data_IF_193474029666
#
_entry.id   IF_193474029666
#
_cell.length_a   1.000
_cell.length_b   1.000
_cell.length_c   1.000
_cell.angle_alpha   90.00
_cell.angle_beta   90.00
_cell.angle_gamma   90.00
#
_symmetry.space_group_name_H-M   'P 1'
#
loop_
_entity.id
_entity.type
_entity.pdbx_description
1 polymer ?
#
# COMPACT_ATOMS: atom_id res chain seq x y z
N UNK A 1 -0.81 -15.89 -22.06
CA UNK A 1 -1.07 -17.28 -21.54
C UNK A 1 -1.94 -16.89 -20.30
N UNK A 2 -2.61 -17.61 -20.16
CA UNK A 2 -4.08 -17.49 -19.37
C UNK A 2 -3.50 -18.46 -17.65
N UNK A 3 -4.25 -17.33 -16.16
CA UNK A 3 -3.68 -18.29 -15.05
C UNK A 3 -4.57 -18.52 -14.14
N UNK A 4 -4.97 -19.49 -13.80
CA UNK A 4 -6.27 -20.39 -13.30
C UNK A 4 -6.29 -19.64 -11.34
N UNK A 5 -7.27 -18.80 -11.12
CA UNK A 5 -7.63 -18.33 -9.83
C UNK A 5 -8.06 -19.28 -8.89
N UNK A 6 -8.34 -20.47 -9.24
CA UNK A 6 -8.33 -21.63 -8.27
C UNK A 6 -7.58 -21.60 -7.47
N UNK A 7 -7.79 -21.48 -5.73
CA UNK A 7 -6.68 -21.56 -4.94
C UNK A 7 -6.45 -23.06 -4.68
N UNK A 8 -7.15 -24.26 -5.27
CA UNK A 8 -6.75 -25.48 -5.07
C UNK A 8 -6.21 -25.98 -6.22
N UNK A 9 -5.83 -25.29 -7.41
CA UNK A 9 -5.26 -25.66 -8.68
C UNK A 9 -4.00 -26.00 -8.73
N UNK A 10 -3.56 -27.09 -9.25
CA UNK A 10 -2.30 -27.72 -9.20
C UNK A 10 -1.27 -27.14 -10.24
N UNK A 11 -2.26 -26.53 -11.45
CA UNK A 11 -1.20 -26.30 -12.46
C UNK A 11 -1.83 -25.19 -13.31
N UNK A 12 -1.97 -23.29 -12.07
CA UNK A 12 -2.45 -22.72 -13.24
C UNK A 12 -2.08 -21.88 -13.94
N UNK A 13 -0.96 -22.65 -14.95
CA UNK A 13 -1.19 -21.78 -16.35
C UNK A 13 -1.33 -22.33 -17.04
N UNK A 14 -2.10 -21.80 -18.64
CA UNK A 14 -2.88 -22.68 -19.54
C UNK A 14 -2.23 -21.06 -20.53
N UNK A 15 -2.90 -22.22 -21.65
CA UNK A 15 -2.97 -21.53 -23.20
C UNK A 15 -3.49 -20.09 -22.58
N UNK A 16 -3.12 -19.40 -23.50
CA UNK A 16 -3.61 -18.45 -23.97
C UNK A 16 -5.75 -17.97 -24.26
N UNK A 17 -5.89 -19.04 -24.97
CA UNK A 17 -7.21 -18.87 -25.47
C UNK A 17 -7.80 -20.18 -24.65
N UNK A 18 -7.60 -20.80 -23.82
CA UNK A 18 -8.19 -21.80 -23.25
C UNK A 18 -9.03 -20.98 -22.17
N UNK A 19 -10.82 -21.44 -22.40
CA UNK A 19 -11.56 -21.24 -21.54
C UNK A 19 -11.49 -21.84 -20.46
N UNK A 20 -11.15 -22.88 -20.23
CA UNK A 20 -11.19 -23.74 -18.87
C UNK A 20 -9.64 -24.03 -18.19
N UNK A 21 -9.62 -24.41 -17.23
CA UNK A 21 -7.95 -24.53 -16.83
C UNK A 21 -8.08 -26.08 -16.80
N UNK A 22 -6.96 -26.49 -17.84
CA UNK A 22 -6.82 -27.76 -18.09
C UNK A 22 -6.33 -29.08 -17.15
N UNK A 23 -5.91 -28.19 -15.89
CA UNK A 23 -5.96 -28.96 -14.28
C UNK A 23 -6.36 -29.18 -13.46
N UNK A 24 -7.68 -28.40 -13.70
CA UNK A 24 -9.30 -28.39 -12.55
C UNK A 24 -10.39 -27.80 -12.99
N UNK A 25 -10.67 -27.99 -14.51
CA UNK A 25 -11.55 -27.47 -15.24
C UNK A 25 -12.25 -25.89 -15.01
N UNK A 26 -11.83 -25.03 -13.85
CA UNK A 26 -12.51 -24.33 -13.57
C UNK A 26 -11.89 -23.35 -14.73
N UNK A 27 -13.13 -21.93 -14.58
CA UNK A 27 -13.17 -21.28 -15.75
C UNK A 27 -12.41 -20.11 -15.85
N UNK A 28 -11.63 -19.62 -17.13
CA UNK A 28 -10.57 -18.88 -16.78
C UNK A 28 -10.85 -17.19 -16.47
N UNK A 29 -11.79 -17.38 -17.45
CA UNK A 29 -12.61 -16.05 -17.32
C UNK A 29 -13.21 -15.71 -15.77
N UNK A 30 -12.27 -14.90 -15.39
CA UNK A 30 -13.74 -14.33 -14.21
C UNK A 30 -15.10 -13.40 -14.61
N UNK A 31 -15.84 -13.59 -13.90
CA UNK A 31 -16.88 -13.49 -14.67
C UNK A 31 -17.49 -12.92 -15.79
N UNK A 32 -17.00 -14.11 -16.95
CA UNK A 32 -16.86 -13.93 -18.21
C UNK A 32 -16.92 -12.41 -18.85
N UNK A 33 -15.77 -11.98 -18.39
CA UNK A 33 -15.02 -10.80 -18.29
C UNK A 33 -13.82 -10.64 -18.19
N UNK A 34 -12.89 -10.87 -17.11
CA UNK A 34 -11.74 -10.51 -16.84
C UNK A 34 -10.47 -11.85 -17.28
N UNK A 35 -10.08 -12.09 -17.89
CA UNK A 35 -8.56 -13.00 -18.33
C UNK A 35 -7.10 -12.22 -17.36
N UNK A 36 -7.62 -13.23 -16.29
CA UNK A 36 -6.37 -13.46 -15.51
C UNK A 36 -4.45 -13.94 -16.55
N UNK A 37 -3.57 -12.92 -16.09
CA UNK A 37 -2.54 -13.35 -17.10
C UNK A 37 -1.27 -13.81 -15.76
N UNK A 38 -1.09 -13.03 -14.89
CA UNK A 38 0.15 -13.54 -14.14
C UNK A 38 -0.33 -13.22 -12.73
N UNK A 39 0.53 -13.63 -11.73
CA UNK A 39 0.32 -13.07 -10.30
C UNK A 39 1.70 -11.91 -10.27
N UNK A 40 1.05 -10.81 -9.31
CA UNK A 40 1.79 -9.46 -9.48
C UNK A 40 2.45 -9.56 -8.12
N UNK A 41 1.61 -10.14 -6.88
CA UNK A 41 2.11 -10.24 -6.10
C UNK A 41 1.28 -11.36 -4.94
N UNK A 42 1.22 -11.50 -3.61
CA UNK A 42 1.24 -12.07 -2.90
C UNK A 42 1.43 -11.47 -0.97
N UNK A 43 -0.19 -11.04 -1.02
CA UNK A 43 -0.14 -10.90 0.91
C UNK A 43 -0.38 -12.32 1.85
N UNK A 44 -1.24 -11.48 2.49
CA UNK A 44 -0.96 -12.85 3.56
C UNK A 44 -2.37 -12.79 4.05
N UNK A 45 -3.58 -12.15 3.24
CA UNK A 45 -5.09 -12.08 2.70
C UNK A 45 -5.21 -12.32 1.50
N UNK A 46 -4.64 -11.76 0.87
CA UNK A 46 -4.59 -11.62 -0.66
C UNK A 46 -3.75 -12.10 -1.58
N UNK A 47 -4.00 -12.64 -3.07
CA UNK A 47 -3.48 -12.40 -3.76
C UNK A 47 -3.93 -11.45 -4.87
N UNK A 48 -2.51 -10.34 -5.57
CA UNK A 48 -2.94 -9.37 -6.55
C UNK A 48 -2.25 -10.27 -8.12
N UNK A 49 -3.35 -10.27 -8.80
CA UNK A 49 -3.06 -10.77 -10.01
C UNK A 49 -3.09 -9.30 -11.19
N UNK A 50 -2.93 -9.37 -12.40
CA UNK A 50 -2.05 -8.73 -13.62
C UNK A 50 -3.83 -9.41 -14.49
N UNK A 51 -4.82 -8.96 -14.89
CA UNK A 51 -5.53 -9.27 -15.83
C UNK A 51 -5.67 -8.55 -16.99
N UNK A 52 -6.69 -9.31 -18.29
CA UNK A 52 -7.20 -7.95 -19.07
C UNK A 52 -8.70 -8.23 -18.88
N UNK A 53 -9.42 -6.88 -19.00
CA UNK A 53 -10.89 -6.82 -19.08
C UNK A 53 -11.03 -7.06 -20.52
N UNK A 54 -11.37 -8.15 -21.63
CA UNK A 54 -11.98 -8.78 -22.48
C UNK A 54 -13.13 -8.37 -22.93
N UNK A 55 -13.95 -7.56 -22.18
CA UNK A 55 -15.15 -6.65 -22.49
C UNK A 55 -15.32 -5.30 -23.24
N UNK A 56 -13.55 -4.58 -22.67
CA UNK A 56 -12.79 -3.72 -23.50
C UNK A 56 -12.43 -4.01 -24.81
N UNK A 57 -12.80 -3.07 -25.87
CA UNK A 57 -12.44 -2.56 -26.93
C UNK A 57 -10.57 -2.38 -26.57
N UNK A 58 -10.01 -3.00 -26.89
CA UNK A 58 -7.58 -2.91 -26.72
C UNK A 58 -7.81 -3.99 -25.53
N UNK A 59 -8.44 -4.71 -24.79
CA UNK A 59 -7.92 -5.52 -23.95
C UNK A 59 -7.06 -4.90 -22.63
N UNK A 60 -8.29 -3.58 -21.73
CA UNK A 60 -6.99 -2.67 -20.99
C UNK A 60 -6.92 -3.89 -19.47
N UNK A 61 -5.80 -3.42 -19.51
CA UNK A 61 -5.29 -4.36 -18.23
C UNK A 61 -5.33 -3.83 -16.99
N UNK A 62 -5.98 -4.59 -16.13
CA UNK A 62 -6.62 -4.40 -14.30
C UNK A 62 -5.79 -5.42 -13.56
N UNK A 63 -5.68 -4.84 -12.52
CA UNK A 63 -5.46 -5.56 -11.15
C UNK A 63 -6.32 -5.94 -9.92
N UNK A 64 -6.49 -7.51 -10.34
CA UNK A 64 -7.67 -8.59 -9.40
C UNK A 64 -6.52 -8.61 -8.15
N UNK A 65 -7.25 -8.43 -7.21
CA UNK A 65 -6.79 -8.49 -5.82
C UNK A 65 -7.89 -9.89 -5.26
N UNK A 66 -7.48 -10.63 -4.78
CA UNK A 66 -8.29 -12.27 -4.80
C UNK A 66 -8.25 -12.17 -3.09
N UNK A 67 -9.00 -12.21 -2.29
CA UNK A 67 -9.38 -12.55 -0.65
C UNK A 67 -8.76 -14.05 -0.93
N UNK A 68 -7.53 -14.39 -0.22
CA UNK A 68 -6.98 -15.78 0.47
C UNK A 68 -6.33 -15.77 1.57
N UNK A 69 -7.12 -15.82 2.74
CA UNK A 69 -6.60 -16.20 3.76
C UNK A 69 -5.75 -17.28 4.21
N UNK A 70 -4.93 -17.11 4.88
CA UNK A 70 -3.88 -18.56 4.61
C UNK A 70 -4.32 -19.49 6.15
N UNK A 71 -5.65 -19.66 6.58
CA UNK A 71 -6.06 -19.45 7.71
C UNK A 71 -7.44 -20.53 7.67
N UNK A 72 -8.05 -21.18 8.74
CA UNK A 72 -9.08 -21.72 8.83
C UNK A 72 -9.81 -21.30 9.60
N UNK A 73 -9.44 -20.38 10.41
CA UNK A 73 -9.95 -19.52 11.86
C UNK A 73 -11.40 -18.61 11.25
N UNK A 74 -12.40 -18.96 11.87
CA UNK A 74 -13.43 -17.95 11.19
C UNK A 74 -13.41 -16.52 11.20
N UNK A 75 -12.82 -16.05 12.53
CA UNK A 75 -13.03 -14.96 13.16
C UNK A 75 -12.01 -14.28 12.16
N UNK A 76 -10.63 -14.97 11.96
CA UNK A 76 -9.41 -14.16 11.18
C UNK A 76 -10.38 -13.72 9.69
N UNK A 77 -10.83 -14.74 9.42
CA UNK A 77 -11.71 -15.22 8.01
C UNK A 77 -13.26 -13.57 7.88
N UNK A 78 -13.29 -13.60 8.84
CA UNK A 78 -14.21 -12.65 8.61
C UNK A 78 -13.80 -11.42 9.00
N UNK A 79 -12.74 -11.11 9.66
CA UNK A 79 -11.48 -9.71 9.92
C UNK A 79 -11.40 -9.69 8.23
N UNK A 80 -10.87 -10.53 7.41
CA UNK A 80 -9.86 -9.86 6.42
C UNK A 80 -11.14 -10.04 5.13
N UNK A 81 -11.92 -10.62 5.67
CA UNK A 81 -13.37 -9.96 4.47
C UNK A 81 -13.82 -8.30 4.63
N UNK A 82 -13.72 -8.22 6.31
CA UNK A 82 -14.29 -6.63 6.54
C UNK A 82 -13.45 -5.52 6.01
N UNK A 83 -11.89 -5.88 6.02
CA UNK A 83 -11.01 -5.42 5.77
C UNK A 83 -10.96 -5.18 4.39
N UNK A 84 -11.36 -5.91 2.91
CA UNK A 84 -11.14 -6.72 2.14
C UNK A 84 -12.27 -5.13 1.38
N UNK A 85 -13.57 -5.31 2.07
CA UNK A 85 -14.67 -4.66 1.82
C UNK A 85 -14.54 -3.10 2.20
N UNK A 86 -13.17 -2.86 3.16
CA UNK A 86 -13.61 -1.57 3.43
C UNK A 86 -12.11 -0.87 2.91
N UNK A 87 -11.84 -1.74 1.85
CA UNK A 87 -10.58 -1.26 0.74
C UNK A 87 -11.45 -0.76 -0.68
N UNK A 88 -12.45 -1.82 -0.65
CA UNK A 88 -13.61 -1.45 -2.32
C UNK A 88 -14.27 -0.17 -1.93
N UNK A 89 -14.29 -0.12 -0.59
CA UNK A 89 -15.48 1.72 0.00
C UNK A 89 -14.68 2.72 -0.08
N UNK A 90 -13.27 2.43 -0.13
CA UNK A 90 -12.03 3.32 0.26
C UNK A 90 -11.91 3.86 -1.34
N UNK A 91 -11.43 2.88 -2.34
CA UNK A 91 -11.30 3.27 -3.26
C UNK A 91 -12.28 3.78 -4.07
N UNK A 92 -13.52 2.88 -3.62
CA UNK A 92 -14.94 4.16 -4.26
C UNK A 92 -15.30 5.31 -3.71
N UNK A 93 -14.75 5.90 -2.62
CA UNK A 93 -14.34 7.16 -2.33
C UNK A 93 -12.88 8.13 -2.68
N UNK A 94 -12.37 7.56 -2.90
CA UNK A 94 -11.09 8.54 -3.57
C UNK A 94 -10.60 8.24 -4.64
N UNK A 95 -11.11 6.99 -5.48
CA UNK A 95 -10.42 6.23 -6.41
C UNK A 95 -10.36 7.50 -8.08
N UNK A 96 -11.12 8.55 -7.65
CA UNK A 96 -11.24 9.57 -8.58
C UNK A 96 -9.81 10.62 -8.88
N UNK A 97 -8.91 10.63 -7.99
CA UNK A 97 -7.93 11.10 -7.44
C UNK A 97 -7.13 10.50 -8.51
N UNK A 98 -6.25 11.37 -9.31
CA UNK A 98 -5.42 10.84 -10.20
C UNK A 98 -3.86 10.01 -9.75
N UNK A 99 -4.14 9.97 -8.37
CA UNK A 99 -2.92 9.52 -7.97
C UNK A 99 -3.31 8.06 -6.84
N UNK A 100 -4.72 7.65 -7.06
CA UNK A 100 -4.60 6.55 -6.36
C UNK A 100 -5.51 5.85 -8.00
N UNK A 101 -5.56 4.34 -7.39
CA UNK A 101 -6.19 3.63 -8.86
C UNK A 101 -7.27 3.30 -8.70
N UNK A 102 -8.03 3.47 -9.47
CA UNK A 102 -9.76 3.60 -9.85
C UNK A 102 -10.57 2.11 -9.40
N UNK A 103 -11.32 1.51 -8.70
CA UNK A 103 -11.82 1.03 -8.73
C UNK A 103 -13.25 0.43 -10.06
N UNK A 104 -12.73 -0.77 -10.07
CA UNK A 104 -13.21 -1.34 -11.55
C UNK A 104 -14.82 -2.01 -11.03
N UNK A 105 -14.43 -3.06 -10.37
CA UNK A 105 -15.75 -3.81 -10.00
C UNK A 105 -15.49 -4.43 -8.72
N UNK A 106 -16.45 -4.65 -7.93
CA UNK A 106 -16.26 -5.82 -6.52
C UNK A 106 -17.16 -6.65 -6.53
N UNK A 107 -16.85 -7.69 -5.99
CA UNK A 107 -17.60 -8.68 -5.74
C UNK A 107 -17.68 -9.38 -4.30
N UNK A 108 -18.11 -9.58 -3.03
CA UNK A 108 -18.33 -9.56 -2.36
C UNK A 108 -19.50 -11.19 -1.80
N UNK A 109 -20.41 -11.11 -3.16
CA UNK A 109 -21.59 -12.27 -3.26
C UNK A 109 -20.85 -13.57 -3.81
N UNK A 110 -19.71 -13.32 -4.64
CA UNK A 110 -19.06 -14.73 -4.69
C UNK A 110 -17.61 -15.18 -3.50
N UNK A 111 -17.10 -16.35 -4.34
CA UNK A 111 -16.34 -17.07 -3.46
C UNK A 111 -14.84 -17.40 -4.28
N UNK A 112 -14.04 -17.29 -4.14
CA UNK A 112 -13.54 -16.25 -3.21
C UNK A 112 -13.63 -14.95 -3.37
N UNK A 113 -14.17 -13.79 -2.73
CA UNK A 113 -14.19 -12.34 -2.93
C UNK A 113 -13.17 -11.75 -3.96
N UNK A 114 -13.37 -10.82 -4.69
CA UNK A 114 -12.05 -10.10 -5.73
C UNK A 114 -12.93 -8.29 -5.60
N UNK A 115 -11.68 -7.54 -5.76
CA UNK A 115 -11.54 -6.55 -6.19
C UNK A 115 -11.00 -6.16 -7.40
N UNK A 116 -11.57 -5.14 -8.49
CA UNK A 116 -10.47 -5.25 -9.55
C UNK A 116 -10.42 -3.58 -9.52
N UNK A 117 -9.70 -3.16 -9.96
CA UNK A 117 -8.92 -2.30 -9.86
C UNK A 117 -7.77 -1.43 -11.16
N UNK A 118 -7.53 -0.27 -11.60
CA UNK A 118 -6.59 0.22 -12.00
C UNK A 118 -5.57 -0.62 -12.22
N UNK A 119 -4.68 -1.41 -13.26
CA UNK A 119 -3.55 -1.26 -12.97
C UNK A 119 -2.33 -0.57 -13.59
N UNK A 120 -2.01 -0.03 -11.99
CA UNK A 120 -0.79 1.03 -12.65
C UNK A 120 0.99 0.68 -12.77
N UNK A 121 0.45 0.38 -14.63
CA UNK A 121 1.97 0.21 -15.10
C UNK A 121 3.12 0.98 -14.60
N UNK A 122 4.16 0.64 -13.69
CA UNK A 122 5.52 1.05 -13.66
C UNK A 122 6.37 0.37 -12.45
N UNK A 123 7.46 0.59 -12.11
CA UNK A 123 8.50 0.38 -10.98
C UNK A 123 7.63 0.75 -9.69
N UNK A 124 7.79 0.48 -8.36
CA UNK A 124 7.37 0.38 -7.04
C UNK A 124 8.99 1.44 -6.77
N UNK A 125 8.73 2.45 -6.09
CA UNK A 125 9.63 2.60 -5.72
C UNK A 125 10.92 2.22 -4.97
N UNK A 126 10.28 1.19 -4.24
CA UNK A 126 10.93 0.01 -4.30
C UNK A 126 12.10 -0.80 -4.87
N UNK A 127 11.69 -1.24 -5.74
CA UNK A 127 12.22 -2.23 -6.82
C UNK A 127 13.33 -1.33 -7.72
N UNK A 128 12.49 0.73 -8.03
CA UNK A 128 13.41 1.63 -8.56
C UNK A 128 15.10 1.96 -7.55
N UNK A 129 14.42 2.03 -6.61
CA UNK A 129 16.03 1.77 -5.17
C UNK A 129 16.26 0.67 -5.74
N UNK A 130 16.33 -0.71 -5.67
CA UNK A 130 16.86 -1.97 -5.70
C UNK A 130 18.04 -1.74 -7.24
N UNK A 131 17.31 -1.36 -8.45
CA UNK A 131 17.74 -1.10 -9.60
C UNK A 131 18.87 0.07 -9.72
N UNK A 132 18.84 1.24 -8.86
CA UNK A 132 19.31 2.47 -9.56
C UNK A 132 19.83 2.96 -7.84
N UNK A 133 19.78 2.07 -7.11
CA UNK A 133 20.15 2.62 -5.97
C UNK A 133 19.43 4.01 -4.89
N UNK A 134 19.90 4.31 -4.05
CA UNK A 134 19.41 5.60 -3.25
C UNK A 134 19.47 6.63 -4.11
N UNK A 135 18.20 7.89 -3.77
CA UNK A 135 18.25 9.13 -3.98
C UNK A 135 19.20 9.96 -3.49
N UNK A 136 19.43 11.31 -4.28
CA UNK A 136 19.96 12.40 -4.13
C UNK A 136 18.83 13.09 -2.69
N UNK A 137 19.35 14.09 -2.00
CA UNK A 137 18.27 15.03 -1.14
C UNK A 137 17.28 15.59 -2.48
N UNK A 138 17.61 16.47 -3.49
CA UNK A 138 16.61 17.25 -4.34
C UNK A 138 15.40 16.09 -4.83
N UNK A 139 15.47 14.73 -5.14
CA UNK A 139 15.07 13.81 -5.56
C UNK A 139 13.88 13.29 -4.68
N UNK A 140 14.35 13.43 -3.22
CA UNK A 140 13.80 13.10 -1.95
C UNK A 140 12.76 14.54 -1.49
N UNK A 141 13.19 15.73 -2.00
CA UNK A 141 12.54 16.58 -1.95
C UNK A 141 11.15 16.98 -3.03
N UNK A 142 11.63 16.65 -4.11
CA UNK A 142 10.65 16.22 -5.05
C UNK A 142 9.66 15.75 -4.97
N UNK A 143 10.36 14.06 -4.32
CA UNK A 143 9.01 13.00 -4.07
C UNK A 143 8.21 13.75 -2.71
N UNK A 144 8.75 14.28 -1.96
CA UNK A 144 7.89 14.92 -0.53
C UNK A 144 6.73 15.59 -1.52
N UNK A 145 7.40 17.08 -2.21
CA UNK A 145 6.30 18.05 -2.62
C UNK A 145 5.42 17.54 -3.97
N UNK A 146 5.78 16.20 -4.19
CA UNK A 146 5.02 15.48 -5.09
C UNK A 146 3.65 14.61 -4.13
N UNK A 147 4.13 14.13 -3.88
CA UNK A 147 3.30 13.04 -2.28
C UNK A 147 2.47 14.23 -1.01
N UNK A 148 2.85 14.83 -0.71
CA UNK A 148 2.38 15.44 0.89
C UNK A 148 0.61 15.86 0.06
N UNK A 149 0.65 16.51 -0.99
CA UNK A 149 -0.44 17.16 -1.42
C UNK A 149 -1.63 15.96 -1.89
N UNK A 150 -1.24 14.51 -1.95
CA UNK A 150 -2.09 13.69 -2.17
C UNK A 150 -2.45 12.86 -0.78
N UNK A 151 -1.53 13.34 0.23
CA UNK A 151 -1.85 12.95 1.71
C UNK A 151 -2.55 13.67 1.88
N UNK A 152 -2.44 15.05 1.95
CA UNK A 152 -3.28 15.86 3.18
C UNK A 152 -5.12 15.73 1.47
N UNK A 153 -4.95 15.21 0.43
CA UNK A 153 -6.59 15.17 0.11
C UNK A 153 -7.03 13.76 0.52
N UNK A 154 -6.18 12.57 0.95
CA UNK A 154 -6.38 10.92 2.02
C UNK A 154 -7.07 11.73 3.34
N UNK A 155 -6.08 12.24 4.00
CA UNK A 155 -6.55 12.81 5.05
C UNK A 155 -7.73 14.00 5.25
N UNK A 156 -8.08 14.82 4.38
CA UNK A 156 -8.90 15.66 4.36
C UNK A 156 -10.29 14.48 3.82
N UNK A 157 -10.11 13.36 3.40
CA UNK A 157 -11.62 12.28 3.64
C UNK A 157 -11.57 11.84 4.45
N UNK A 158 -11.05 12.25 5.67
CA UNK A 158 -10.92 11.37 7.23
C UNK A 158 -10.68 10.18 7.19
N UNK A 159 -9.72 9.91 6.25
CA UNK A 159 -8.47 8.66 5.88
C UNK A 159 -7.69 8.78 6.52
N UNK A 160 -6.89 7.58 7.56
CA UNK A 160 -5.80 7.24 7.62
C UNK A 160 -5.30 5.80 6.70
N UNK A 161 -4.06 5.66 6.21
CA UNK A 161 -3.48 4.86 5.10
C UNK A 161 -2.74 4.04 6.13
N UNK A 162 -1.79 3.99 6.87
CA UNK A 162 -1.31 3.46 7.87
C UNK A 162 -0.45 2.02 6.90
N UNK A 163 -0.08 2.42 6.14
CA UNK A 163 1.12 1.29 5.28
C UNK A 163 1.42 2.46 4.28
N UNK A 164 1.82 3.54 4.30
CA UNK A 164 3.13 4.33 3.54
C UNK A 164 4.35 3.61 3.47
N UNK A 165 4.74 2.78 2.36
CA UNK A 165 5.92 2.82 2.48
C UNK A 165 6.66 2.47 0.55
N UNK A 166 7.49 2.31 0.46
CA UNK A 166 7.71 2.47 -0.74
C UNK A 166 7.57 1.48 -1.79
N UNK A 167 6.69 -0.05 -1.03
CA UNK A 167 6.09 -0.85 -2.29
C UNK A 167 5.37 -0.39 -1.91
N UNK A 168 4.36 0.61 -2.01
CA UNK A 168 2.98 0.94 -2.58
C UNK A 168 2.86 2.05 -2.92
N UNK A 169 3.94 2.61 -3.71
CA UNK A 169 4.31 4.27 -4.40
C UNK A 169 4.90 3.23 -5.73
N UNK A 170 3.95 3.66 -6.69
CA UNK A 170 4.25 3.26 -7.77
C UNK A 170 4.55 4.37 -8.68
N UNK A 171 5.74 4.66 -9.37
CA UNK A 171 6.19 5.67 -10.52
C UNK A 171 5.12 5.48 -11.69
N UNK A 172 4.59 5.79 -12.00
CA UNK A 172 3.18 5.16 -13.34
C UNK A 172 4.00 5.37 -15.11
N UNK A 173 4.33 4.68 -15.70
CA UNK A 173 5.15 4.63 -16.84
C UNK A 173 4.92 5.99 -17.64
N UNK A 174 3.14 6.19 -17.76
CA UNK A 174 3.12 6.95 -18.77
C UNK A 174 2.88 8.51 -18.46
N UNK A 175 3.10 8.76 -17.35
CA UNK A 175 3.10 10.81 -16.90
C UNK A 175 3.90 10.98 -16.05
N UNK A 176 4.75 9.60 -15.81
CA UNK A 176 5.90 9.97 -14.40
C UNK A 176 5.23 10.38 -12.95
N UNK A 177 3.46 10.30 -13.04
CA UNK A 177 3.17 10.42 -11.63
C UNK A 177 3.25 9.54 -10.69
N UNK A 178 3.50 9.88 -9.11
CA UNK A 178 3.62 8.97 -8.31
C UNK A 178 2.02 8.33 -7.73
N UNK A 179 2.00 7.43 -7.96
CA UNK A 179 0.58 6.60 -7.66
C UNK A 179 0.64 5.60 -6.24
N UNK A 180 0.19 6.42 -4.95
CA UNK A 180 -0.05 5.22 -4.13
C UNK A 180 -1.34 4.02 -4.28
N UNK A 181 -0.66 2.89 -4.32
CA UNK A 181 -1.80 1.71 -4.08
C UNK A 181 -1.99 0.61 -2.90
N UNK A 182 -2.67 0.18 -2.87
CA UNK A 182 -2.93 -0.86 -1.48
C UNK A 182 -3.21 0.16 -0.21
N UNK A 183 -4.95 0.00 -0.19
CA UNK A 183 -5.87 0.80 0.54
C UNK A 183 -5.94 -0.32 1.69
N UNK A 184 -5.72 -1.53 1.88
CA UNK A 184 -6.53 -2.71 2.36
C UNK A 184 -5.95 -2.06 4.48
N UNK A 185 -5.14 -1.63 4.23
CA UNK A 185 -4.80 -1.18 6.34
C UNK A 185 -5.28 0.02 6.16
N UNK A 186 -6.16 0.98 5.69
CA UNK A 186 -7.33 2.50 5.62
C UNK A 186 -8.12 2.53 7.14
N UNK A 187 -7.49 3.47 7.49
CA UNK A 187 -8.86 3.30 8.80
C UNK A 187 -9.41 4.89 8.73
N UNK A 188 -10.29 5.24 9.08
CA UNK A 188 -11.89 5.81 9.24
C UNK A 188 -11.26 6.60 10.52
N UNK A 189 -10.79 8.07 10.61
CA UNK A 189 -10.39 8.58 11.81
C UNK A 189 -11.70 8.80 12.85
N UNK A 190 -12.63 8.57 12.11
CA UNK A 190 -13.87 8.77 13.33
C UNK A 190 -14.38 7.19 13.93
N UNK A 191 -13.68 6.11 13.42
CA UNK A 191 -14.01 4.68 13.75
C UNK A 191 -13.58 4.51 15.51
N UNK A 192 -14.54 4.25 15.85
CA UNK A 192 -14.06 4.30 18.06
C UNK A 192 -13.07 2.87 17.56
N UNK A 193 -12.29 3.16 18.41
CA UNK A 193 -10.61 2.58 19.11
C UNK A 193 -11.52 1.29 19.92
N UNK A 194 -12.32 1.46 20.41
CA UNK A 194 -13.33 0.25 20.82
C UNK A 194 -14.14 -1.06 20.01
N UNK A 195 -14.11 -0.47 18.70
CA UNK A 195 -15.18 -1.40 17.83
C UNK A 195 -14.79 -2.39 18.01
N UNK A 196 -15.33 -3.49 17.15
CA UNK A 196 -15.24 -4.82 16.49
C UNK A 196 -13.40 -4.70 16.73
N UNK A 197 -12.79 -4.09 15.99
CA UNK A 197 -11.09 -4.19 15.81
C UNK A 197 -10.42 -3.61 17.17
N UNK A 198 -10.53 -3.46 17.64
CA UNK A 198 -9.94 -3.35 19.35
C UNK A 198 -9.91 -4.45 20.30
N UNK A 199 -10.36 -5.62 20.09
CA UNK A 199 -10.64 -6.92 20.94
C UNK A 199 -9.90 -8.10 20.45
N UNK A 200 -9.62 -7.73 19.06
CA UNK A 200 -9.22 -9.06 18.70
C UNK A 200 -7.71 -9.03 18.34
N UNK A 201 -6.94 -10.18 19.40
CA UNK A 201 -5.82 -10.68 18.57
C UNK A 201 -5.39 -11.02 17.52
N UNK A 202 -4.48 -9.21 17.16
CA UNK A 202 -4.17 -8.66 16.12
C UNK A 202 -2.61 -9.48 15.61
N UNK A 203 -2.75 -9.83 14.50
CA UNK A 203 -1.55 -10.90 13.55
C UNK A 203 -1.17 -9.32 13.25
N UNK A 204 0.50 -9.64 13.42
CA UNK A 204 1.65 -8.88 13.36
C UNK A 204 1.25 -7.85 11.94
N UNK A 205 0.38 -7.97 10.73
CA UNK A 205 0.32 -7.86 9.45
C UNK A 205 -1.00 -6.67 9.39
N UNK A 206 -1.63 -6.21 10.79
CA UNK A 206 -3.03 -5.66 10.97
C UNK A 206 -2.34 -4.44 11.34
N UNK A 207 -0.89 -4.25 11.73
CA UNK A 207 -0.84 -2.84 12.61
C UNK A 207 0.23 -2.32 11.66
N UNK A 208 0.59 -2.45 10.38
CA UNK A 208 1.51 -1.85 9.40
C UNK A 208 2.46 -2.58 9.06
N UNK A 209 3.51 -2.38 8.38
CA UNK A 209 4.60 -2.94 7.98
C UNK A 209 5.72 -2.59 8.87
N UNK A 210 6.48 -3.92 9.60
CA UNK A 210 7.57 -3.61 10.78
C UNK A 210 8.28 -2.65 10.30
N UNK A 211 8.72 -1.59 11.32
CA UNK A 211 9.78 -0.50 10.81
C UNK A 211 9.33 0.96 10.04
N UNK A 212 8.34 0.58 9.72
CA UNK A 212 7.35 2.09 9.41
C UNK A 212 6.10 2.66 10.31
N UNK A 213 5.41 1.55 10.95
CA UNK A 213 4.73 1.98 12.13
C UNK A 213 4.81 2.48 13.29
N UNK A 214 4.43 3.82 13.51
CA UNK A 214 4.74 4.47 14.44
C UNK A 214 4.48 3.52 15.86
N UNK A 215 4.49 4.33 17.06
CA UNK A 215 4.19 3.45 18.39
C UNK A 215 2.82 3.46 18.32
N UNK A 216 2.21 5.01 18.34
CA UNK A 216 0.65 4.43 18.46
C UNK A 216 0.00 4.01 17.40
N UNK A 217 0.55 3.93 16.26
CA UNK A 217 -0.45 2.79 15.22
C UNK A 217 -0.12 1.33 15.58
N UNK A 218 1.14 1.16 16.47
CA UNK A 218 1.22 -0.27 17.27
C UNK A 218 0.73 -0.13 18.20
N UNK A 219 0.17 0.96 18.89
CA UNK A 219 -0.77 0.49 20.09
C UNK A 219 -2.46 0.82 19.48
N UNK A 220 -2.73 0.89 18.44
CA UNK A 220 -4.22 0.55 17.84
C UNK A 220 -4.76 1.78 17.70
N UNK A 221 -4.24 2.95 18.37
CA UNK A 221 -4.64 4.40 18.01
C UNK A 221 -3.66 5.50 16.64
N UNK A 222 -4.04 4.86 15.66
CA UNK A 222 -3.22 5.67 14.46
C UNK A 222 -4.00 7.08 14.34
N UNK A 223 -2.99 7.85 14.28
CA UNK A 223 -3.79 9.30 13.95
C UNK A 223 -3.26 10.00 12.61
N UNK A 224 -3.98 10.96 12.07
CA UNK A 224 -2.84 11.50 10.79
C UNK A 224 -1.84 11.76 10.90
N UNK A 225 -0.73 11.89 11.62
CA UNK A 225 0.47 12.42 12.01
C UNK A 225 1.40 10.81 11.75
N UNK A 226 0.73 9.82 12.23
CA UNK A 226 1.14 8.09 11.91
C UNK A 226 1.72 7.95 10.56
N UNK A 227 0.70 8.64 9.27
CA UNK A 227 0.99 8.55 7.99
C UNK A 227 2.43 9.22 7.57
N UNK A 228 2.56 10.81 8.54
CA UNK A 228 3.37 11.50 8.29
C UNK A 228 5.11 10.75 9.00
N UNK A 229 4.85 10.35 9.91
CA UNK A 229 5.99 8.86 10.20
C UNK A 229 6.08 8.07 9.30
N UNK A 230 5.79 7.43 9.14
CA UNK A 230 5.79 6.10 7.50
C UNK A 230 6.31 7.06 6.20
N UNK A 231 5.69 8.14 6.10
CA UNK A 231 6.37 8.80 4.88
C UNK A 231 8.30 9.30 5.43
N UNK A 232 8.26 10.16 6.69
CA UNK A 232 9.45 10.07 6.72
C UNK A 232 10.30 8.71 6.48
N UNK A 233 10.01 7.66 7.44
CA UNK A 233 10.97 6.45 7.14
C UNK A 233 11.31 6.40 5.71
N UNK A 234 9.96 6.36 4.67
CA UNK A 234 9.76 6.38 3.10
C UNK A 234 11.36 6.97 2.86
N UNK A 235 11.27 8.35 3.26
CA UNK A 235 12.51 9.14 2.83
C UNK A 235 13.96 8.47 3.28
N UNK A 236 14.00 8.19 4.57
CA UNK A 236 15.12 7.53 5.06
C UNK A 236 15.45 6.59 4.25
N UNK A 237 14.72 5.41 3.63
CA UNK A 237 14.78 4.54 2.96
C UNK A 237 14.88 4.38 1.21
N UNK A 238 14.48 5.72 0.96
CA UNK A 238 14.93 6.60 -0.78
C UNK A 238 16.23 6.99 -0.45
N UNK A 239 17.03 7.39 0.54
CA UNK A 239 18.33 8.48 0.68
C UNK A 239 19.34 7.54 0.76
N UNK A 240 18.83 6.40 2.13
CA UNK A 240 19.99 5.51 2.36
C UNK A 240 19.74 4.20 1.44
N UNK A 241 19.35 3.35 0.68
CA UNK A 241 18.87 2.66 0.30
C UNK A 241 18.53 0.72 1.38
N UNK A 242 18.64 1.61 2.48
CA UNK A 242 18.58 0.59 3.32
C UNK A 242 17.13 0.55 4.28
N UNK A 243 16.74 -0.36 4.16
CA UNK A 243 15.09 -1.11 5.08
C UNK A 243 15.53 -0.25 6.55
N UNK A 244 14.76 0.15 7.09
CA UNK A 244 14.15 0.41 8.32
C UNK A 244 15.26 -0.99 9.49
N UNK A 245 14.62 -1.66 9.25
CA UNK A 245 14.92 -3.32 10.29
C UNK A 245 16.49 -3.12 10.48
N UNK A 246 17.11 -2.88 9.02
CA UNK A 246 18.74 -3.15 8.74
C UNK A 246 19.37 -1.37 9.91
N UNK A 247 18.57 -0.41 10.03
CA UNK A 247 19.06 0.79 10.72
C UNK A 247 19.44 0.45 12.06
N UNK A 248 20.25 0.99 12.75
CA UNK A 248 20.48 0.78 14.40
C UNK A 248 19.77 2.10 14.66
N UNK A 249 19.47 1.90 16.08
CA UNK A 249 18.75 2.81 16.97
C UNK A 249 19.24 3.16 18.59
N UNK A 250 19.74 4.37 18.62
CA UNK A 250 20.21 4.73 19.70
C UNK A 250 19.30 4.33 20.88
N UNK A 251 19.98 3.53 21.46
CA UNK A 251 19.75 2.90 22.88
C UNK A 251 18.82 4.00 23.78
N UNK A 252 19.35 4.57 23.76
CA UNK A 252 19.08 5.83 25.25
C UNK A 252 17.48 6.38 24.30
N UNK A 253 17.10 7.45 22.94
CA UNK A 253 16.50 7.67 22.60
C UNK A 253 15.39 7.18 22.57
N UNK A 254 15.87 6.17 21.37
CA UNK A 254 15.12 5.27 20.65
C UNK A 254 14.76 5.89 19.16
N UNK A 255 15.30 6.64 18.99
CA UNK A 255 15.71 7.36 17.63
C UNK A 255 16.59 6.63 16.67
N UNK A 256 15.82 6.34 15.18
CA UNK A 256 16.76 5.55 14.44
C UNK A 256 17.93 6.66 13.51
N UNK A 257 19.06 5.73 13.81
CA UNK A 257 20.52 6.19 13.11
C UNK A 257 20.74 6.00 11.86
N UNK A 258 20.19 6.99 10.80
CA UNK A 258 20.31 7.44 9.86
C UNK A 258 21.26 8.08 9.50
N UNK A 259 21.77 9.35 9.75
CA UNK A 259 22.56 10.34 8.85
C UNK A 259 23.69 9.71 8.63
N UNK A 260 24.45 9.43 9.74
CA UNK A 260 25.62 8.79 9.22
C UNK A 260 25.88 7.97 7.93
N UNK A 261 24.75 7.87 7.30
CA UNK A 261 24.55 6.79 5.98
C UNK A 261 24.23 7.57 4.85
N UNK A 262 23.69 9.12 4.78
CA UNK A 262 23.81 10.06 3.67
C UNK A 262 24.29 11.35 4.22
N UNK A 263 24.14 12.42 3.16
CA UNK A 263 25.13 13.38 3.42
C UNK A 263 24.15 14.58 2.65
N UNK A 264 22.75 15.12 3.73
CA UNK A 264 21.99 16.27 3.03
C UNK A 264 22.85 17.27 4.07
N UNK A 265 21.76 18.30 4.05
CA UNK A 265 21.62 19.83 4.35
C UNK A 265 20.97 19.69 6.27
N UNK A 266 21.43 20.09 7.11
CA UNK A 266 21.36 20.61 8.56
C UNK A 266 19.67 20.43 8.49
N UNK A 267 19.23 21.60 7.62
CA UNK A 267 17.43 22.22 7.79
C UNK A 267 16.75 21.16 6.98
N UNK A 268 17.24 19.88 6.32
CA UNK A 268 16.48 18.82 5.74
C UNK A 268 16.73 17.79 6.52
N UNK A 269 17.68 17.91 7.61
CA UNK A 269 17.89 16.74 8.40
C UNK A 269 16.54 17.02 9.46
N UNK A 270 16.55 18.19 9.57
CA UNK A 270 15.61 18.34 10.84
C UNK A 270 14.47 18.33 10.75
N UNK A 271 13.53 18.69 9.14
CA UNK A 271 12.34 18.43 8.47
C UNK A 271 12.28 16.77 8.90
N UNK A 272 13.42 15.97 8.31
CA UNK A 272 12.56 14.45 8.94
C UNK A 272 13.28 13.94 10.05
N UNK A 273 13.99 14.47 10.92
CA UNK A 273 13.91 14.19 12.07
C UNK A 273 12.82 14.46 12.80
N UNK A 274 11.92 15.94 12.75
CA UNK A 274 10.99 15.95 13.17
C UNK A 274 9.34 15.04 12.30
N UNK A 275 9.69 14.51 11.32
CA UNK A 275 8.61 13.79 10.95
C UNK A 275 8.73 11.98 11.34
N UNK A 276 9.99 12.10 12.39
CA UNK A 276 10.21 10.98 12.75
C UNK A 276 10.27 10.76 14.30
N UNK A 277 9.45 11.73 14.79
CA UNK A 277 9.55 11.63 15.99
C UNK A 277 8.58 11.05 16.96
N UNK A 278 8.99 10.10 17.59
CA UNK A 278 8.28 8.92 18.66
C UNK A 278 6.63 9.77 18.92
N UNK A 279 6.51 10.67 19.56
CA UNK A 279 5.88 11.33 20.21
C UNK A 279 5.29 12.28 19.02
N UNK A 280 3.64 11.93 18.96
CA UNK A 280 2.62 12.43 17.89
C UNK A 280 2.56 14.19 18.35
N UNK A 281 3.14 14.64 19.97
CA UNK A 281 3.41 15.92 19.93
C UNK A 281 3.90 16.41 19.44
N UNK A 282 5.54 16.21 18.95
CA UNK A 282 6.42 16.64 18.61
C UNK A 282 6.92 16.93 16.92
N UNK A 283 5.82 15.58 16.53
CA UNK A 283 6.35 15.34 15.06
C UNK A 283 5.12 16.74 14.54
N UNK A 284 5.41 16.42 13.28
CA UNK A 284 4.14 17.67 12.53
C UNK A 284 2.79 17.11 12.39
N UNK A 285 2.03 18.22 12.75
CA UNK A 285 0.42 17.34 13.30
C UNK A 285 -0.33 17.11 11.51
N UNK A 286 0.05 17.98 10.29
CA UNK A 286 -0.58 17.88 8.87
C UNK A 286 0.52 17.39 7.85
N UNK A 287 0.00 17.00 6.69
CA UNK A 287 1.16 16.88 5.21
C UNK A 287 1.61 18.12 4.83
N UNK A 288 0.49 19.19 5.33
CA UNK A 288 0.40 20.57 4.70
C UNK A 288 1.77 21.47 5.43
N UNK A 289 1.92 21.18 6.84
CA UNK A 289 2.66 21.74 8.03
C UNK A 289 4.21 21.12 7.36
N UNK A 290 4.66 19.57 6.88
CA UNK A 290 5.42 19.25 6.30
C UNK A 290 6.01 20.07 5.22
N UNK A 291 5.24 20.39 4.20
CA UNK A 291 5.09 21.05 3.03
C UNK A 291 5.55 22.30 3.07
N UNK A 292 5.13 23.19 4.20
CA UNK A 292 5.29 24.43 4.41
C UNK A 292 7.11 24.34 4.75
N UNK A 293 7.73 23.58 6.03
CA UNK A 293 8.95 23.18 6.22
C UNK A 293 9.84 22.80 5.43
N UNK A 294 9.25 22.45 4.16
CA UNK A 294 10.57 22.32 2.95
C UNK A 294 11.01 23.21 1.94
N UNK A 295 9.99 24.49 2.21
CA UNK A 295 10.13 25.78 1.47
C UNK A 295 10.74 26.55 2.16
N UNK A 296 10.92 26.63 3.44
CA UNK A 296 11.30 27.33 4.77
C UNK A 296 13.33 27.21 4.09
#
# INVERSE_FOLDING_TARGET
MSYCINPDCPQPKNPTQADVCQACNAKLLLRDRYRVLKVLGQGNFAITFLAQDESKQGKQNCAIKQLRPATTKPYIIKMAQELFAREAETLRKIGYHPQVPQLLDYCDDCQPFYLVQEYIQGLTLHQQIEQTGPRSQAEVKQFLSEFLPLLEFIHSQQLIHRDIKPANLIRRQEDSKLVLIDFGAVKNYQDDPDSIFGQTTWTENSIGTPGYAPPEQIAMRPVYASDIFALGVTCIYLLTGKSPNKLSYNRSTCEMVWQKYVQISDGFAEVLNKMLEASVRYRYPSAKDVLRALES
#
